data_IF_936421079046
#
_entry.id   IF_936421079046
#
_cell.length_a   1.000
_cell.length_b   1.000
_cell.length_c   1.000
_cell.angle_alpha   90.00
_cell.angle_beta   90.00
_cell.angle_gamma   90.00
#
_symmetry.space_group_name_H-M   'P 1'
#
loop_
_entity.id
_entity.type
_entity.pdbx_description
1 polymer ?
#
# COMPACT_ATOMS: atom_id res chain seq x y z
N UNK A 1 -7.19 3.30 9.68
CA UNK A 1 -5.53 3.43 8.78
C UNK A 1 -5.83 3.49 7.35
N UNK A 2 -5.44 5.06 6.76
CA UNK A 2 -5.66 5.36 5.66
C UNK A 2 -4.09 4.37 4.84
N UNK A 3 -4.95 3.96 3.46
CA UNK A 3 -3.71 3.13 2.64
C UNK A 3 -3.85 3.99 0.97
N UNK A 4 -2.81 4.02 0.50
CA UNK A 4 -2.77 4.10 -0.90
C UNK A 4 -1.37 3.17 -1.79
N UNK A 5 -1.71 2.66 -2.31
CA UNK A 5 -0.63 1.70 -3.16
C UNK A 5 -0.57 2.16 -4.52
N UNK A 6 0.43 1.42 -4.99
CA UNK A 6 0.97 1.50 -6.41
C UNK A 6 1.59 0.37 -6.57
N UNK A 7 1.10 -0.13 -8.24
CA UNK A 7 1.33 -2.01 -8.77
C UNK A 7 1.49 -1.50 -10.02
N UNK A 8 2.39 -2.41 -10.66
CA UNK A 8 2.80 -2.47 -11.92
C UNK A 8 1.55 -3.05 -12.73
N UNK A 9 0.66 -3.42 -12.38
CA UNK A 9 -0.63 -3.32 -13.23
C UNK A 9 -1.79 -4.13 -11.87
N UNK A 10 -2.82 -4.87 -12.30
CA UNK A 10 -4.40 -4.95 -11.30
C UNK A 10 -4.36 -6.65 -11.23
N UNK A 11 -3.12 -7.22 -12.15
CA UNK A 11 -3.48 -8.35 -12.19
C UNK A 11 -2.72 -9.18 -10.88
N UNK A 12 -3.48 -10.11 -9.52
CA UNK A 12 -2.96 -10.60 -8.52
C UNK A 12 -1.86 -11.69 -8.81
N UNK A 13 -1.91 -12.31 -10.55
CA UNK A 13 -1.37 -13.24 -10.35
C UNK A 13 -0.01 -13.32 -10.93
N UNK A 14 0.15 -11.78 -11.37
CA UNK A 14 1.45 -11.26 -12.18
C UNK A 14 1.92 -10.29 -12.06
N UNK A 15 1.31 -8.86 -10.81
CA UNK A 15 1.54 -8.05 -10.85
C UNK A 15 2.24 -7.86 -9.46
N UNK A 16 3.03 -6.63 -9.16
CA UNK A 16 3.77 -6.06 -7.68
C UNK A 16 2.90 -5.55 -7.78
N UNK A 17 3.44 -4.85 -6.04
CA UNK A 17 2.79 -4.13 -5.31
C UNK A 17 4.02 -3.30 -4.96
N UNK A 18 4.60 -2.09 -5.67
CA UNK A 18 5.55 -1.46 -5.20
C UNK A 18 5.34 0.22 -4.75
N UNK A 19 4.62 0.44 -4.38
CA UNK A 19 4.49 1.65 -3.16
C UNK A 19 3.55 1.35 -2.46
N UNK A 20 3.75 1.36 -0.65
CA UNK A 20 2.83 1.75 0.18
C UNK A 20 2.65 2.46 1.07
N UNK A 21 1.88 3.16 0.88
CA UNK A 21 2.04 4.73 1.18
C UNK A 21 0.74 4.84 2.87
N UNK A 22 1.03 4.87 4.15
CA UNK A 22 -0.16 5.13 4.88
C UNK A 22 -0.19 5.94 5.91
N UNK A 23 -0.96 6.35 6.49
CA UNK A 23 -1.62 7.33 7.67
C UNK A 23 -2.35 6.45 8.31
N UNK A 24 -1.98 7.20 9.90
CA UNK A 24 -2.69 6.22 10.40
C UNK A 24 -3.50 7.86 10.92
N UNK A 25 -4.72 8.07 11.72
CA UNK A 25 -5.69 9.24 12.03
C UNK A 25 -6.59 9.28 12.89
N UNK A 26 -6.85 9.83 14.10
CA UNK A 26 -7.92 9.20 14.99
C UNK A 26 -9.15 9.89 14.02
N UNK A 27 -10.38 9.68 14.98
CA UNK A 27 -11.56 10.42 14.36
C UNK A 27 -11.91 11.59 14.01
N UNK A 28 -10.84 11.96 14.06
CA UNK A 28 -11.09 13.91 13.41
C UNK A 28 -10.32 13.80 12.91
N UNK A 29 -9.92 13.16 12.06
CA UNK A 29 -8.66 13.14 11.06
C UNK A 29 -7.29 14.01 10.81
N UNK A 30 -7.13 14.05 12.43
CA UNK A 30 -5.59 14.48 13.00
C UNK A 30 -4.53 12.97 12.45
N UNK A 31 -3.55 13.49 12.06
CA UNK A 31 -2.70 12.41 11.65
C UNK A 31 -1.55 11.94 12.98
N UNK A 32 -1.75 10.95 13.41
CA UNK A 32 -0.83 10.68 14.19
C UNK A 32 0.98 10.09 13.87
N UNK A 33 1.74 10.61 14.04
CA UNK A 33 3.07 10.52 13.60
C UNK A 33 3.57 10.76 12.38
N UNK A 34 4.24 10.84 11.32
CA UNK A 34 4.68 11.39 10.27
C UNK A 34 4.07 10.78 8.81
N UNK A 35 2.98 9.20 9.60
CA UNK A 35 3.32 7.93 8.28
C UNK A 35 4.50 7.63 8.26
N UNK A 36 4.14 6.71 6.94
CA UNK A 36 5.40 5.94 6.05
C UNK A 36 4.78 5.82 5.12
N UNK A 37 6.04 6.06 3.86
CA UNK A 37 5.65 5.86 2.12
C UNK A 37 7.22 4.74 2.20
N UNK A 38 6.62 3.68 1.51
CA UNK A 38 7.67 2.89 1.16
C UNK A 38 8.08 2.64 -0.19
N UNK A 39 8.79 2.02 -0.87
CA UNK A 39 9.17 1.70 -2.17
C UNK A 39 9.78 0.54 -2.43
N UNK A 40 9.05 -0.74 -2.80
CA UNK A 40 9.39 -1.77 -3.36
C UNK A 40 10.20 -2.51 -4.67
N UNK A 41 11.16 -2.68 -4.23
CA UNK A 41 11.63 -2.87 -5.92
C UNK A 41 10.84 -4.36 -6.14
N UNK A 42 10.33 -4.29 -7.85
CA UNK A 42 9.66 -5.58 -8.15
C UNK A 42 10.60 -6.50 -9.03
N UNK A 43 10.38 -7.51 -9.61
CA UNK A 43 11.24 -8.21 -10.38
C UNK A 43 11.41 -7.80 -11.52
N UNK A 44 12.34 -8.00 -12.94
CA UNK A 44 12.08 -7.55 -14.00
C UNK A 44 11.23 -7.90 -14.58
N UNK A 45 10.67 -8.96 -14.88
CA UNK A 45 9.48 -9.84 -15.18
C UNK A 45 8.39 -8.65 -15.07
N UNK A 46 8.36 -8.67 -13.44
CA UNK A 46 6.78 -8.02 -13.61
C UNK A 46 7.26 -6.45 -14.08
N UNK A 47 8.50 -5.81 -14.20
CA UNK A 47 8.52 -4.41 -14.82
C UNK A 47 8.24 -4.67 -16.11
N UNK A 48 8.77 -5.61 -16.72
CA UNK A 48 8.70 -5.89 -18.35
C UNK A 48 6.98 -6.28 -18.67
N UNK A 49 6.33 -6.58 -17.44
CA UNK A 49 5.05 -6.88 -18.36
C UNK A 49 3.99 -5.89 -17.83
N UNK A 50 4.74 -3.94 -17.33
CA UNK A 50 3.79 -3.07 -17.22
C UNK A 50 3.27 -2.76 -18.77
N UNK A 51 2.32 -2.58 -18.42
CA UNK A 51 1.55 -1.85 -19.91
C UNK A 51 1.72 -0.74 -20.23
N UNK A 52 1.87 -0.23 -21.44
CA UNK A 52 2.23 1.22 -21.76
C UNK A 52 1.73 2.67 -21.02
N UNK A 53 0.50 1.78 -20.32
CA UNK A 53 -0.38 2.88 -19.94
C UNK A 53 0.46 3.64 -18.10
N UNK A 54 0.33 2.20 -17.63
CA UNK A 54 0.81 2.17 -16.46
C UNK A 54 1.99 2.64 -16.15
N UNK A 55 3.20 2.27 -17.58
CA UNK A 55 4.67 2.26 -17.73
C UNK A 55 4.49 4.45 -17.37
N UNK A 56 4.16 4.60 -18.50
CA UNK A 56 3.68 6.31 -18.48
C UNK A 56 3.57 6.73 -17.30
N UNK A 57 2.00 6.45 -16.50
CA UNK A 57 2.05 7.07 -15.60
C UNK A 57 3.13 6.90 -14.10
N UNK A 58 3.81 5.86 -14.55
CA UNK A 58 5.20 5.35 -13.21
C UNK A 58 5.85 6.58 -13.88
N UNK A 59 5.82 6.68 -14.95
CA UNK A 59 7.05 7.21 -15.60
C UNK A 59 7.17 8.95 -14.98
N UNK A 60 5.51 9.73 -15.73
CA UNK A 60 5.18 10.87 -15.44
C UNK A 60 5.31 11.03 -13.45
N UNK A 61 5.25 10.48 -12.87
CA UNK A 61 5.26 10.73 -11.39
C UNK A 61 6.17 10.54 -10.61
N UNK A 62 7.58 10.11 -11.33
CA UNK A 62 9.55 9.73 -10.75
C UNK A 62 9.24 8.32 -10.32
N UNK A 63 7.94 7.58 -10.23
CA UNK A 63 7.94 6.04 -9.66
C UNK A 63 9.09 5.22 -10.15
N UNK A 64 8.80 5.24 -11.06
CA UNK A 64 10.23 4.37 -11.93
C UNK A 64 11.44 4.47 -11.09
N UNK A 65 11.70 5.18 -11.71
CA UNK A 65 13.11 5.88 -11.32
C UNK A 65 13.36 6.29 -9.96
N UNK A 66 12.87 5.93 -9.11
CA UNK A 66 12.76 5.50 -7.67
C UNK A 66 12.77 4.24 -6.95
N UNK A 67 12.10 3.10 -7.80
CA UNK A 67 12.39 2.00 -7.80
C UNK A 67 13.48 1.28 -7.78
N UNK A 68 14.57 2.03 -8.25
CA UNK A 68 16.16 1.41 -8.04
C UNK A 68 16.47 1.70 -6.95
N UNK A 69 15.69 2.63 -5.94
CA UNK A 69 15.85 2.53 -4.22
C UNK A 69 15.11 1.56 -3.55
N UNK A 70 14.34 1.13 -4.14
CA UNK A 70 13.11 0.22 -3.58
C UNK A 70 13.91 -1.00 -2.45
N UNK A 71 12.93 -1.16 -1.54
CA UNK A 71 13.48 -2.20 -0.31
C UNK A 71 12.60 -3.53 -0.65
N UNK A 72 12.98 -4.39 -0.05
CA UNK A 72 12.36 -5.72 -0.18
C UNK A 72 10.75 -5.99 0.44
N UNK A 73 9.68 -6.72 0.20
CA UNK A 73 8.50 -6.80 0.24
C UNK A 73 9.04 -6.97 1.62
N UNK A 74 9.29 -7.97 2.46
CA UNK A 74 9.73 -8.41 4.33
C UNK A 74 10.05 -6.82 4.65
N UNK A 75 10.89 -6.19 4.73
CA UNK A 75 11.59 -4.93 5.26
C UNK A 75 10.63 -3.85 4.74
N UNK A 76 9.59 -3.52 3.80
CA UNK A 76 8.35 -2.88 3.46
C UNK A 76 7.53 -2.87 4.56
N UNK A 77 6.82 -4.54 4.88
CA UNK A 77 6.46 -4.93 5.68
C UNK A 77 6.69 -4.32 7.25
N UNK A 78 7.72 -4.71 7.58
CA UNK A 78 8.41 -4.54 8.55
C UNK A 78 7.86 -2.88 9.34
N UNK A 79 8.71 -2.08 8.09
CA UNK A 79 8.16 -0.71 8.25
C UNK A 79 6.89 -0.23 8.90
N UNK A 80 6.39 -0.68 7.47
CA UNK A 80 4.97 -0.23 7.72
C UNK A 80 4.36 -0.73 9.41
N UNK A 81 4.16 -1.94 9.53
CA UNK A 81 3.86 -2.74 10.50
C UNK A 81 4.56 -1.67 11.76
N UNK A 82 5.93 -1.27 12.43
CA UNK A 82 6.19 -0.68 13.09
C UNK A 82 5.75 0.73 13.33
N UNK A 83 5.24 1.54 12.29
CA UNK A 83 4.35 2.64 12.02
C UNK A 83 3.10 2.11 12.78
N UNK A 84 2.79 1.33 12.17
CA UNK A 84 0.89 1.01 12.61
C UNK A 84 0.91 1.01 13.75
N UNK A 85 1.66 -0.22 14.81
CA UNK A 85 1.54 -0.90 15.76
C UNK A 85 1.89 0.11 16.75
N UNK A 86 2.09 1.68 16.84
CA UNK A 86 2.85 2.40 17.59
C UNK A 86 1.65 2.95 17.67
N UNK A 87 0.65 3.28 17.05
CA UNK A 87 -0.40 4.28 17.24
C UNK A 87 -1.85 3.21 17.04
N UNK A 88 -1.74 2.04 17.17
CA UNK A 88 -2.45 1.15 16.53
C UNK A 88 -2.49 -0.09 17.38
N UNK A 89 -2.08 -0.71 18.81
CA UNK A 89 -1.35 -1.71 18.94
C UNK A 89 -2.23 -2.66 19.08
N UNK A 90 -3.69 -2.55 19.38
CA UNK A 90 -4.28 -3.80 19.27
C UNK A 90 -5.09 -4.43 17.34
N UNK A 91 -4.96 -5.70 17.76
CA UNK A 91 -5.79 -5.75 15.92
C UNK A 91 -6.51 -6.21 15.77
N UNK A 92 -7.07 -5.94 14.77
CA UNK A 92 -8.84 -6.04 14.35
C UNK A 92 -9.80 -4.37 14.53
N UNK A 93 -8.91 -3.81 15.12
CA UNK A 93 -9.60 -2.33 15.55
C UNK A 93 -9.94 -1.53 15.21
N UNK A 94 -9.10 -0.79 13.70
CA UNK A 94 -9.39 0.06 13.30
C UNK A 94 -9.66 -0.51 11.55
N UNK A 95 -10.71 0.19 10.69
CA UNK A 95 -10.53 -0.25 9.70
C UNK A 95 -9.62 0.08 8.79
N UNK A 96 -9.71 -0.30 6.97
CA UNK A 96 -8.91 0.14 6.46
C UNK A 96 -9.66 1.56 5.34
N UNK A 97 -9.26 2.17 5.30
CA UNK A 97 -9.57 3.51 4.31
C UNK A 97 -8.77 3.56 3.23
N UNK A 98 -9.21 4.34 2.37
CA UNK A 98 -8.87 4.21 0.57
C UNK A 98 -10.19 4.74 -0.81
N UNK A 99 -9.19 4.96 -1.75
CA UNK A 99 -9.75 5.15 -2.33
C UNK A 99 -9.83 3.70 -3.71
N UNK A 100 -10.90 3.28 -3.85
CA UNK A 100 -11.39 1.94 -4.48
C UNK A 100 -10.12 0.52 -3.31
N UNK A 101 -10.48 1.24 -2.42
CA UNK A 101 -9.99 0.13 -1.59
C UNK A 101 -9.73 -1.38 -1.38
N UNK A 102 -10.44 -1.86 -1.99
CA UNK A 102 -10.65 -3.11 -2.38
C UNK A 102 -9.74 -3.80 -3.26
N UNK A 103 -9.44 -2.94 -4.17
CA UNK A 103 -8.21 -3.62 -5.00
C UNK A 103 -6.63 -3.58 -3.90
N UNK A 104 -6.24 -2.51 -3.20
CA UNK A 104 -5.17 -2.05 -2.43
C UNK A 104 -5.51 -3.05 -1.28
N UNK A 105 -6.38 -3.72 -0.48
CA UNK A 105 -6.53 -4.90 0.54
C UNK A 105 -5.87 -6.31 0.01
N UNK A 106 -6.47 -6.63 -1.51
CA UNK A 106 -6.24 -8.05 -2.06
C UNK A 106 -4.83 -8.03 -2.54
N UNK A 107 -4.14 -6.84 -2.46
CA UNK A 107 -2.44 -7.08 -2.91
C UNK A 107 -2.06 -6.73 -1.75
N UNK A 108 -2.35 -6.40 -0.49
CA UNK A 108 -2.00 -6.53 0.92
C UNK A 108 -2.05 -7.91 1.14
N UNK A 109 -3.69 -8.26 1.23
CA UNK A 109 -3.63 -9.75 1.82
C UNK A 109 -2.58 -10.69 1.34
N UNK A 110 -2.39 -11.00 -0.27
CA UNK A 110 -1.29 -11.60 -0.71
C UNK A 110 0.19 -10.87 -0.41
N UNK A 111 0.61 -9.97 -0.21
CA UNK A 111 2.13 -9.25 0.01
C UNK A 111 2.52 -9.34 1.52
N UNK A 112 1.55 -8.60 1.96
CA UNK A 112 1.76 -7.98 3.46
C UNK A 112 0.48 -8.80 4.29
N UNK A 113 0.63 -10.16 4.54
CA UNK A 113 -0.74 -10.88 5.32
C UNK A 113 -0.58 -10.25 6.87
N UNK A 114 0.42 -9.88 7.25
CA UNK A 114 0.26 -9.11 8.64
C UNK A 114 -0.41 -8.05 8.67
N UNK A 115 -0.14 -7.47 8.09
CA UNK A 115 -0.33 -5.51 7.91
C UNK A 115 -2.38 -5.99 7.21
N UNK A 116 -2.55 -6.96 7.09
CA UNK A 116 -3.80 -7.43 6.52
C UNK A 116 -4.63 -7.89 7.60
N UNK A 117 -3.98 -8.45 8.42
CA UNK A 117 -4.69 -9.38 9.53
C UNK A 117 -4.76 -8.25 10.74
N UNK A 118 -3.90 -7.16 10.62
CA UNK A 118 -3.17 -6.71 11.72
C UNK A 118 -5.06 -5.39 11.82
N UNK A 119 -5.30 -4.93 10.57
CA UNK A 119 -6.70 -4.33 10.39
C UNK A 119 -8.04 -4.74 10.51
N UNK A 120 -8.89 -4.31 11.06
CA UNK A 120 -10.25 -4.58 10.96
C UNK A 120 -10.54 -5.20 9.20
N UNK A 121 -11.52 -6.48 9.09
CA UNK A 121 -12.24 -6.12 7.83
C UNK A 121 -12.36 -5.51 7.07
N UNK A 122 -13.43 -4.37 8.15
CA UNK A 122 -14.28 -3.23 7.13
C UNK A 122 -13.43 -2.33 6.29
N UNK A 123 -14.20 -1.73 5.83
CA UNK A 123 -13.45 -1.03 4.21
C UNK A 123 -14.39 0.14 4.42
N UNK A 124 -13.81 1.45 4.38
CA UNK A 124 -14.03 2.69 4.38
C UNK A 124 -13.45 3.62 2.83
N UNK A 125 -14.45 2.94 1.86
CA UNK A 125 -13.90 3.25 0.30
C UNK A 125 -14.17 4.77 0.26
N UNK A 126 -13.57 5.64 -0.06
CA UNK A 126 -13.79 7.19 -0.04
C UNK A 126 -14.43 7.08 -1.66
N UNK A 127 -13.81 6.14 -2.74
CA UNK A 127 -14.42 6.60 -4.23
C UNK A 127 -15.89 6.33 -3.84
N UNK A 128 -16.54 5.52 -2.80
CA UNK A 128 -18.00 5.53 -2.77
C UNK A 128 -18.97 6.95 -2.57
N UNK A 129 -18.36 8.03 -1.98
CA UNK A 129 -18.84 9.25 -2.06
C UNK A 129 -18.74 10.22 -2.95
N UNK A 130 -18.81 9.62 -4.35
CA UNK A 130 -18.23 10.89 -5.09
C UNK A 130 -19.42 10.65 -6.09
#
# INVERSE_FOLDING_TARGET
>A
MWIDCEMTGLDLERDALIEVAVLVTDKDLNVLGEGVDVLIKPREEQLAGMSDFVREMHTKSGLLDALANGTTMTEATQVVLDYVREFVPTARKVPLAGNTIGTDRAFLARDMPELEAHVHYRNVDVSSLK
#
